data_IF_021987459998
#
_entry.id   IF_021987459998
#
_cell.length_a   1.000
_cell.length_b   1.000
_cell.length_c   1.000
_cell.angle_alpha   90.00
_cell.angle_beta   90.00
_cell.angle_gamma   90.00
#
_symmetry.space_group_name_H-M   'P 1'
#
loop_
_entity.id
_entity.type
_entity.pdbx_description
1 polymer ?
#
# COMPACT_ATOMS: atom_id res chain seq x y z
N UNK A 1 -6.52 -11.91 42.74
CA UNK A 1 -7.47 -11.84 40.99
C UNK A 1 -7.64 -13.26 40.63
N UNK A 2 -8.82 -13.35 40.48
CA UNK A 2 -9.01 -15.17 40.07
C UNK A 2 -8.65 -14.85 38.59
N UNK A 3 -7.95 -15.95 37.81
CA UNK A 3 -7.55 -16.08 36.61
C UNK A 3 -8.79 -15.93 35.29
N UNK A 4 -10.30 -16.25 35.99
CA UNK A 4 -11.08 -15.71 35.12
C UNK A 4 -11.22 -14.19 34.74
N UNK A 5 -11.00 -13.69 35.85
CA UNK A 5 -10.79 -12.25 35.45
C UNK A 5 -10.13 -11.47 35.12
N UNK A 6 -8.61 -12.28 34.39
CA UNK A 6 -8.01 -12.13 33.33
C UNK A 6 -8.10 -12.55 31.91
N UNK A 7 -8.84 -13.56 32.00
CA UNK A 7 -9.08 -13.91 30.51
C UNK A 7 -10.45 -12.89 30.54
N UNK A 8 -11.49 -12.59 31.08
CA UNK A 8 -12.41 -11.56 30.66
C UNK A 8 -11.85 -10.50 30.24
N UNK A 9 -10.79 -9.76 31.00
CA UNK A 9 -10.26 -8.18 30.61
C UNK A 9 -9.41 -8.75 28.99
N UNK A 10 -8.77 -9.65 28.82
CA UNK A 10 -8.34 -9.88 27.77
C UNK A 10 -9.04 -10.15 26.35
N UNK A 11 -10.51 -11.13 26.25
CA UNK A 11 -11.21 -10.96 25.61
C UNK A 11 -11.54 -9.59 25.42
N UNK A 12 -12.20 -8.42 26.21
CA UNK A 12 -12.80 -7.60 26.16
C UNK A 12 -11.52 -6.44 25.63
N UNK A 13 -10.18 -6.32 25.50
CA UNK A 13 -9.20 -5.68 25.20
C UNK A 13 -9.26 -6.41 23.61
N UNK A 14 -9.30 -7.66 23.13
CA UNK A 14 -9.70 -8.23 22.06
C UNK A 14 -11.31 -7.57 20.91
N UNK A 15 -11.47 -7.64 21.59
CA UNK A 15 -13.58 -7.04 21.16
C UNK A 15 -12.81 -5.36 21.03
N UNK A 16 -12.76 -4.53 22.05
CA UNK A 16 -11.64 -3.07 21.65
C UNK A 16 -11.34 -3.03 20.75
N UNK A 17 -10.41 -3.58 19.93
CA UNK A 17 -9.25 -3.73 19.03
C UNK A 17 -9.76 -4.36 18.21
N UNK A 18 -10.28 -4.94 17.97
CA UNK A 18 -11.20 -5.53 16.26
C UNK A 18 -12.40 -4.87 15.92
N UNK A 19 -13.48 -3.96 17.75
CA UNK A 19 -14.03 -3.18 16.53
C UNK A 19 -13.70 -1.51 16.40
N UNK A 20 -12.21 -1.47 17.06
CA UNK A 20 -11.86 -0.02 16.36
C UNK A 20 -10.95 -0.31 15.40
N UNK A 21 -10.11 -1.56 14.65
CA UNK A 21 -9.50 -1.55 13.70
C UNK A 21 -10.43 -2.06 12.53
N UNK A 22 -11.73 -2.59 12.54
CA UNK A 22 -12.77 -2.77 11.92
C UNK A 22 -13.55 -1.73 11.24
N UNK A 23 -13.98 -0.85 12.66
CA UNK A 23 -14.28 0.69 12.09
C UNK A 23 -13.74 1.49 12.03
N UNK A 24 -12.30 1.45 11.41
CA UNK A 24 -11.59 1.88 10.58
C UNK A 24 -12.34 2.22 9.38
N UNK A 25 -13.03 3.26 8.64
CA UNK A 25 -13.39 3.46 7.47
C UNK A 25 -11.94 2.95 6.87
N UNK A 26 -12.09 2.20 5.54
CA UNK A 26 -11.34 2.16 4.41
C UNK A 26 -10.57 3.13 4.22
N UNK A 27 -9.34 3.83 3.87
CA UNK A 27 -8.73 5.01 3.93
C UNK A 27 -9.63 5.54 2.80
N UNK A 28 -10.33 6.55 2.67
CA UNK A 28 -11.24 7.22 1.61
C UNK A 28 -10.51 7.53 0.16
N UNK A 29 -9.15 7.11 0.12
CA UNK A 29 -7.84 7.67 -0.86
C UNK A 29 -7.18 6.54 -1.13
N UNK A 30 -7.41 5.05 -0.95
CA UNK A 30 -7.26 4.10 -1.17
C UNK A 30 -6.87 3.64 -2.71
N UNK A 31 -8.15 3.81 -3.73
CA UNK A 31 -8.29 3.46 -4.84
C UNK A 31 -7.53 4.50 -5.52
N UNK A 32 -7.50 5.85 -5.07
CA UNK A 32 -6.84 6.58 -5.62
C UNK A 32 -5.27 6.45 -5.29
N UNK A 33 -4.58 6.57 -4.79
CA UNK A 33 -3.15 6.10 -4.33
C UNK A 33 -3.06 4.74 -5.05
N UNK A 34 -4.04 3.31 -4.81
CA UNK A 34 -3.53 2.51 -6.05
C UNK A 34 -3.42 2.59 -6.97
N UNK A 35 -4.23 3.78 -7.78
CA UNK A 35 -4.44 4.82 -9.28
C UNK A 35 -2.97 5.08 -9.54
N UNK A 36 -2.82 5.95 -8.58
CA UNK A 36 -1.62 6.48 -8.80
C UNK A 36 -0.37 6.16 -8.66
N UNK A 37 -0.11 5.08 -7.97
CA UNK A 37 0.96 4.22 -8.12
C UNK A 37 1.40 3.03 -9.09
N UNK A 38 0.23 2.76 -9.73
CA UNK A 38 0.20 2.15 -11.11
C UNK A 38 0.76 3.12 -12.13
N UNK A 39 0.00 4.15 -12.41
CA UNK A 39 0.21 5.75 -13.31
C UNK A 39 2.12 5.85 -13.43
N UNK A 40 2.41 5.96 -11.82
CA UNK A 40 3.78 6.35 -11.98
C UNK A 40 5.00 5.28 -12.34
N UNK A 41 4.04 3.69 -11.86
CA UNK A 41 5.16 2.70 -12.14
C UNK A 41 5.62 2.99 -14.27
N UNK A 42 4.01 2.67 -14.38
CA UNK A 42 4.66 2.42 -15.65
C UNK A 42 4.79 4.27 -16.94
N UNK A 43 4.83 5.03 -16.14
CA UNK A 43 5.28 6.15 -16.42
C UNK A 43 6.89 6.15 -16.33
N UNK A 44 7.40 5.61 -15.08
CA UNK A 44 8.91 5.38 -14.93
C UNK A 44 9.43 3.97 -16.31
N UNK A 45 8.72 3.34 -16.39
CA UNK A 45 8.75 2.25 -17.38
C UNK A 45 8.94 2.83 -18.70
N UNK A 46 8.32 3.79 -19.21
CA UNK A 46 8.46 4.45 -20.31
C UNK A 46 9.23 5.35 -20.66
N UNK A 47 9.32 5.81 -19.46
CA UNK A 47 10.74 6.87 -19.26
C UNK A 47 11.89 6.18 -19.84
N UNK A 48 12.27 5.17 -18.79
CA UNK A 48 13.28 4.13 -19.11
C UNK A 48 13.58 3.67 -20.49
N UNK A 49 12.29 3.14 -20.94
CA UNK A 49 12.79 3.02 -22.63
C UNK A 49 12.70 3.63 -23.30
N UNK A 50 12.29 5.04 -23.38
CA UNK A 50 12.40 6.15 -23.94
C UNK A 50 13.69 6.75 -24.21
N UNK A 51 14.37 6.54 -23.10
CA UNK A 51 15.83 7.13 -22.70
C UNK A 51 16.66 6.32 -23.87
N UNK A 52 16.16 4.50 -23.46
CA UNK A 52 16.97 3.98 -24.16
C UNK A 52 16.90 3.68 -25.92
N UNK A 53 15.50 4.08 -25.93
CA UNK A 53 15.56 4.17 -27.50
C UNK A 53 16.01 5.31 -28.18
N UNK A 54 16.08 6.46 -27.65
CA UNK A 54 16.49 7.67 -28.04
C UNK A 54 17.94 7.83 -28.27
N UNK A 55 18.74 6.90 -26.89
CA UNK A 55 20.37 6.66 -26.78
C UNK A 55 20.58 5.95 -28.14
N UNK A 56 19.83 4.97 -28.13
CA UNK A 56 20.19 3.76 -29.34
C UNK A 56 20.30 4.54 -30.69
N UNK A 57 18.97 5.59 -30.93
CA UNK A 57 18.52 6.19 -32.41
C UNK A 57 19.90 7.47 -32.10
N UNK A 58 20.36 7.74 -31.73
CA UNK A 58 21.35 9.36 -31.68
C UNK A 58 22.90 8.65 -31.49
N UNK A 59 23.12 7.24 -30.97
CA UNK A 59 24.65 6.64 -31.16
C UNK A 59 24.15 4.94 -31.32
N UNK A 60 23.99 4.99 -32.51
CA UNK A 60 23.70 3.52 -33.28
C UNK A 60 24.70 2.41 -33.38
N UNK A 61 25.83 3.29 -32.81
CA UNK A 61 27.39 2.75 -32.70
C UNK A 61 27.84 2.67 -31.13
N UNK A 62 28.39 1.42 -30.92
CA UNK A 62 28.97 1.59 -29.67
C UNK A 62 30.24 2.50 -29.25
#
# INVERSE_FOLDING_TARGET
MSFSAIKKTINKANQYISESVGAAEATKLDDEFNEMERKVDLTNELITQLVTGTNEYLQPNP
#
